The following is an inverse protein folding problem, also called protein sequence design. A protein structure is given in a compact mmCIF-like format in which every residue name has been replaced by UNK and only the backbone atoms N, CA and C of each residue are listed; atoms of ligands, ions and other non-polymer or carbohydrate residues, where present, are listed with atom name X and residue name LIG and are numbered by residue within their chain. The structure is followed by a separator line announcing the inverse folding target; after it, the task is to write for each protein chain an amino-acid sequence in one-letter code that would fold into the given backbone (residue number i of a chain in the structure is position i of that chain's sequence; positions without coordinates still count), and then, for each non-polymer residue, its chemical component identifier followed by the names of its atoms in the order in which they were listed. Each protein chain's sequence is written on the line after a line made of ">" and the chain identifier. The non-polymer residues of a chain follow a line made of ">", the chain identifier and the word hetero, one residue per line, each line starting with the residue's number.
data_IF_271366670813
#
_entry.id   IF_271366670813
#
_cell.length_a   1.000
_cell.length_b   1.000
_cell.length_c   1.000
_cell.angle_alpha   90.00
_cell.angle_beta   90.00
_cell.angle_gamma   90.00
#
_symmetry.space_group_name_H-M   'P 1'
#
loop_
_entity.id
_entity.type
_entity.pdbx_description
1 polymer ?
#
# COMPACT_ATOMS: atom_id res chain seq x y z
N UNK A 1 -45.13 -21.95 14.13
CA UNK A 1 -44.78 -19.66 14.52
C UNK A 1 -44.02 -19.14 15.24
N UNK A 2 -43.09 -18.73 15.53
CA UNK A 2 -42.30 -17.68 14.24
C UNK A 2 -41.51 -16.99 14.15
N UNK A 3 -39.95 -17.64 14.46
CA UNK A 3 -38.52 -16.67 14.88
C UNK A 3 -38.06 -17.14 13.83
N UNK A 4 -38.17 -16.56 12.57
CA UNK A 4 -37.18 -16.66 11.66
C UNK A 4 -37.24 -15.40 11.20
N UNK A 5 -36.05 -14.41 11.71
CA UNK A 5 -36.28 -12.75 11.04
C UNK A 5 -35.79 -12.08 12.00
N UNK A 6 -34.24 -11.87 11.61
CA UNK A 6 -32.81 -10.99 11.97
C UNK A 6 -32.08 -12.03 11.87
N UNK A 7 -31.12 -11.11 10.81
CA UNK A 7 -29.47 -11.68 10.46
C UNK A 7 -29.37 -12.38 8.87
N UNK A 8 -29.71 -12.06 8.36
CA UNK A 8 -28.84 -12.60 6.93
C UNK A 8 -28.80 -11.32 5.68
N UNK A 9 -28.06 -10.33 5.98
CA UNK A 9 -27.65 -9.94 5.08
C UNK A 9 -25.92 -9.90 5.10
N UNK A 10 -25.54 -10.43 4.10
CA UNK A 10 -24.14 -11.42 3.93
C UNK A 10 -23.30 -10.73 3.13
N UNK A 11 -22.21 -10.13 2.89
CA UNK A 11 -20.89 -10.01 2.17
C UNK A 11 -21.78 -8.98 0.70
N UNK A 12 -22.71 -8.82 0.27
CA UNK A 12 -23.06 -8.52 -1.11
C UNK A 12 -24.38 -8.30 -1.23
N UNK A 13 -25.14 -7.03 -1.31
CA UNK A 13 -26.84 -6.59 -1.00
C UNK A 13 -26.89 -6.66 0.45
N UNK A 14 -27.08 -5.64 0.85
CA UNK A 14 -27.88 -4.45 1.28
C UNK A 14 -27.25 -2.70 1.51
N UNK A 15 -27.22 -2.20 0.09
CA UNK A 15 -26.74 -1.03 0.31
C UNK A 15 -25.63 -0.26 1.20
N UNK A 16 -24.14 -0.71 0.38
CA UNK A 16 -23.48 0.51 0.98
C UNK A 16 -22.96 1.07 2.29
N UNK A 17 -23.40 0.09 3.71
CA UNK A 17 -22.95 0.70 4.74
C UNK A 17 -23.52 2.03 5.27
N UNK A 18 -24.63 2.06 6.16
CA UNK A 18 -25.16 3.18 6.49
C UNK A 18 -24.30 3.54 7.45
N UNK A 19 -23.57 4.61 7.63
CA UNK A 19 -22.90 5.35 8.66
C UNK A 19 -23.52 5.73 9.97
N UNK A 20 -23.53 5.94 10.69
CA UNK A 20 -24.14 6.00 11.81
C UNK A 20 -23.85 7.52 12.14
N UNK A 21 -24.25 8.76 11.90
CA UNK A 21 -24.50 9.81 12.45
C UNK A 21 -24.74 9.87 13.67
N UNK A 22 -23.65 10.04 14.81
CA UNK A 22 -23.41 10.40 16.16
C UNK A 22 -23.92 12.03 16.31
N UNK A 23 -24.86 12.35 17.06
CA UNK A 23 -25.27 13.14 17.34
C UNK A 23 -25.55 13.03 18.99
N UNK A 24 -24.56 13.20 19.44
CA UNK A 24 -24.58 13.44 20.92
C UNK A 24 -24.13 14.50 21.23
N UNK A 25 -24.52 16.18 21.55
CA UNK A 25 -25.61 16.28 22.50
C UNK A 25 -24.69 15.90 23.68
N UNK A 26 -23.53 17.02 24.44
CA UNK A 26 -23.63 17.71 25.61
C UNK A 26 -23.44 16.98 27.22
N UNK A 27 -22.27 17.00 27.32
CA UNK A 27 -22.20 17.21 28.81
C UNK A 27 -20.90 17.44 29.33
N UNK A 28 -20.73 18.54 29.83
CA UNK A 28 -19.51 18.85 30.78
C UNK A 28 -19.36 18.78 32.20
N UNK A 29 -18.09 18.04 32.84
CA UNK A 29 -18.06 19.08 33.70
C UNK A 29 -16.69 19.84 33.69
N UNK A 30 -16.82 21.16 34.47
CA UNK A 30 -14.84 21.08 34.59
C UNK A 30 -14.79 21.27 36.35
N UNK A 31 -13.84 20.94 36.66
CA UNK A 31 -13.03 21.61 38.02
C UNK A 31 -11.23 21.18 37.58
N UNK A 32 -10.57 22.17 37.88
CA UNK A 32 -10.30 23.10 38.96
C UNK A 32 -8.99 24.15 38.18
N UNK A 33 -9.45 25.09 39.27
CA UNK A 33 -8.30 26.19 39.67
C UNK A 33 -7.18 27.11 38.28
N UNK A 34 -7.11 28.09 38.27
CA UNK A 34 -7.07 29.18 39.25
C UNK A 34 -5.92 29.78 39.63
N UNK A 35 -5.36 30.72 39.03
CA UNK A 35 -4.75 32.25 39.62
C UNK A 35 -4.09 32.84 38.48
N UNK A 36 -4.49 33.89 38.84
CA UNK A 36 -4.35 35.14 38.36
C UNK A 36 -3.10 36.20 38.52
N UNK A 37 -3.23 37.55 37.85
CA UNK A 37 -1.98 37.64 37.11
C UNK A 37 -1.37 39.17 37.62
N UNK A 38 0.31 39.39 37.75
CA UNK A 38 0.71 40.63 36.82
C UNK A 38 1.52 41.24 36.18
N UNK A 39 1.45 42.22 35.49
CA UNK A 39 2.25 43.10 34.04
C UNK A 39 3.42 43.84 35.23
N UNK A 40 4.46 44.60 34.34
CA UNK A 40 4.89 44.13 33.23
C UNK A 40 6.38 44.84 33.73
N UNK A 41 7.37 44.91 32.34
CA UNK A 41 8.67 45.42 32.86
C UNK A 41 9.73 45.75 31.74
N UNK A 42 9.84 47.14 31.14
CA UNK A 42 10.67 47.92 30.67
C UNK A 42 12.29 47.04 30.14
N UNK A 43 11.99 47.57 28.35
CA UNK A 43 13.39 47.69 28.12
C UNK A 43 13.66 48.07 27.18
N UNK A 44 15.20 48.99 27.20
CA UNK A 44 15.56 50.26 27.45
C UNK A 44 16.41 50.21 25.55
N UNK A 45 16.42 51.38 24.92
CA UNK A 45 17.20 52.14 23.59
C UNK A 45 18.25 51.63 23.95
N UNK A 46 18.84 50.91 23.15
CA UNK A 46 20.61 51.58 23.04
C UNK A 46 20.96 51.55 21.29
N UNK A 47 21.84 52.59 20.59
CA UNK A 47 21.99 53.03 19.78
C UNK A 47 23.24 52.62 19.48
N UNK A 48 23.36 52.08 17.79
CA UNK A 48 24.29 52.41 17.17
C UNK A 48 25.78 51.89 17.18
N UNK A 49 26.38 51.14 16.19
CA UNK A 49 27.69 51.82 15.61
C UNK A 49 27.92 51.03 14.30
N UNK A 50 28.19 51.65 13.11
CA UNK A 50 28.60 51.48 11.75
C UNK A 50 29.98 50.88 12.00
N UNK A 51 30.32 49.76 11.64
CA UNK A 51 31.67 49.58 10.53
C UNK A 51 31.65 48.64 9.36
N UNK A 52 32.06 49.42 8.06
CA UNK A 52 32.78 48.93 6.89
C UNK A 52 32.32 48.01 6.03
N UNK A 53 32.17 48.58 4.43
CA UNK A 53 31.99 48.10 3.47
C UNK A 53 33.57 47.44 3.64
N UNK A 54 33.42 45.95 3.18
CA UNK A 54 34.58 45.25 2.39
C UNK A 54 33.58 44.54 0.97
N UNK A 55 34.31 45.20 -0.10
CA UNK A 55 33.99 44.47 -1.26
C UNK A 55 34.37 43.30 -1.27
N UNK A 56 33.07 41.96 -1.32
CA UNK A 56 33.67 40.63 -1.47
C UNK A 56 32.88 40.66 -2.90
N UNK A 57 33.31 40.35 -3.97
CA UNK A 57 32.87 39.89 -5.38
C UNK A 57 32.21 38.74 -5.26
N UNK A 58 30.82 38.32 -5.60
CA UNK A 58 30.41 37.14 -5.72
C UNK A 58 30.86 35.86 -6.45
N UNK A 59 31.79 35.17 -5.61
CA UNK A 59 32.18 33.76 -5.45
C UNK A 59 31.03 33.19 -6.24
N UNK A 60 31.23 33.07 -8.04
CA UNK A 60 30.11 32.32 -8.82
C UNK A 60 30.10 30.90 -8.06
N UNK A 61 28.77 30.73 -7.19
CA UNK A 61 28.58 29.77 -6.76
C UNK A 61 28.30 29.06 -7.99
N UNK A 62 28.99 28.19 -8.51
CA UNK A 62 28.94 26.38 -9.67
C UNK A 62 28.09 25.84 -8.63
N UNK A 63 26.95 26.10 -9.29
CA UNK A 63 25.92 25.27 -9.60
C UNK A 63 26.61 23.87 -9.47
N UNK A 64 26.56 22.95 -8.61
CA UNK A 64 27.29 21.88 -8.31
C UNK A 64 26.17 20.85 -9.31
N UNK A 65 27.26 20.49 -10.77
CA UNK A 65 27.12 20.01 -11.43
C UNK A 65 26.19 18.63 -10.65
N UNK A 66 24.83 18.69 -11.20
CA UNK A 66 24.38 16.90 -10.85
C UNK A 66 24.97 15.71 -11.34
N UNK A 67 25.43 15.14 -10.13
CA UNK A 67 26.09 14.09 -10.82
C UNK A 67 25.27 13.21 -11.53
N UNK A 68 25.52 13.43 -13.00
CA UNK A 68 24.48 12.51 -13.82
C UNK A 68 24.41 10.57 -13.45
N UNK A 69 23.74 10.80 -12.74
CA UNK A 69 22.79 9.44 -12.21
C UNK A 69 22.79 8.40 -13.32
N UNK A 70 22.71 9.01 -14.55
CA UNK A 70 22.24 7.43 -15.62
C UNK A 70 23.02 6.26 -15.16
N UNK A 71 24.30 6.54 -15.00
CA UNK A 71 25.07 5.23 -14.81
C UNK A 71 24.96 4.40 -13.65
N UNK A 72 24.41 4.68 -12.79
CA UNK A 72 23.42 4.31 -11.76
C UNK A 72 22.54 3.23 -11.40
N UNK A 73 21.29 4.90 -12.41
CA UNK A 73 20.14 4.08 -12.61
C UNK A 73 20.42 2.74 -13.59
N UNK A 74 21.27 2.79 -14.59
CA UNK A 74 21.27 1.32 -15.69
C UNK A 74 21.45 0.10 -14.91
N UNK A 75 22.69 0.67 -13.80
CA UNK A 75 23.26 -0.57 -13.36
C UNK A 75 22.06 -1.01 -12.07
N UNK A 76 21.30 -0.32 -11.69
CA UNK A 76 19.86 -0.50 -10.73
C UNK A 76 19.43 -1.44 -11.65
N UNK A 77 18.76 -0.86 -12.80
CA UNK A 77 17.99 -1.59 -13.52
C UNK A 77 18.51 -2.88 -14.20
N UNK A 78 19.73 -3.01 -14.16
CA UNK A 78 20.63 -4.46 -14.21
C UNK A 78 20.51 -5.34 -12.80
N UNK A 79 19.84 -4.92 -11.74
CA UNK A 79 20.13 -5.89 -10.34
C UNK A 79 21.27 -5.09 -9.64
N UNK A 80 21.24 -4.67 -10.00
CA UNK A 80 22.71 -3.74 -8.80
C UNK A 80 21.90 -3.26 -7.66
N UNK A 81 21.88 -3.89 -6.56
CA UNK A 81 21.68 -3.33 -5.42
C UNK A 81 22.46 -2.42 -4.64
N UNK A 82 23.68 -2.37 -4.41
CA UNK A 82 23.96 -1.26 -4.55
C UNK A 82 24.25 -0.25 -5.05
N UNK A 83 24.06 -0.50 -6.38
CA UNK A 83 23.74 0.99 -7.24
C UNK A 83 22.71 1.68 -6.69
N UNK A 84 22.02 0.83 -6.84
CA UNK A 84 20.37 1.61 -6.08
C UNK A 84 20.42 1.98 -4.66
N UNK A 85 21.23 1.75 -3.58
CA UNK A 85 21.66 2.19 -2.47
C UNK A 85 21.83 3.20 -2.18
N UNK A 86 23.30 3.61 -3.36
CA UNK A 86 23.42 5.31 -3.51
C UNK A 86 22.81 5.61 -4.42
N UNK A 87 22.11 5.27 -5.11
CA UNK A 87 21.51 6.50 -5.94
C UNK A 87 20.58 6.62 -4.84
N UNK A 88 20.00 6.01 -3.79
CA UNK A 88 18.55 6.60 -3.02
C UNK A 88 19.15 7.57 -1.84
N UNK A 89 20.34 7.32 -1.43
CA UNK A 89 21.27 7.98 -0.43
C UNK A 89 21.78 9.09 -0.93
N UNK A 90 22.25 9.26 -2.45
CA UNK A 90 22.27 10.99 -2.85
C UNK A 90 21.01 11.69 -2.77
N UNK A 91 19.83 10.72 -3.04
CA UNK A 91 18.45 11.40 -3.01
C UNK A 91 17.54 11.92 -1.98
N UNK A 92 17.68 11.68 -0.87
CA UNK A 92 17.14 11.23 0.40
C UNK A 92 16.94 12.70 1.02
N UNK A 93 17.93 13.39 1.00
CA UNK A 93 18.00 15.11 1.06
C UNK A 93 16.62 15.72 0.24
N UNK A 94 16.91 15.94 -0.96
CA UNK A 94 15.76 16.19 -1.70
C UNK A 94 14.34 15.25 -1.75
N UNK A 95 14.19 14.21 -1.30
CA UNK A 95 13.00 13.44 -0.85
C UNK A 95 12.58 14.00 -0.07
N UNK A 96 13.45 13.92 1.11
CA UNK A 96 12.79 14.34 2.59
C UNK A 96 12.67 16.30 2.87
N UNK A 97 12.84 16.59 1.61
CA UNK A 97 12.50 18.25 1.75
C UNK A 97 11.29 18.30 0.97
N UNK A 98 10.64 17.77 -0.39
CA UNK A 98 9.64 17.83 -0.62
C UNK A 98 8.46 16.71 0.62
N UNK A 99 9.18 16.07 1.47
CA UNK A 99 8.15 15.44 2.36
C UNK A 99 7.78 16.55 3.33
N UNK A 100 8.75 17.19 4.24
CA UNK A 100 8.68 17.95 4.99
C UNK A 100 7.56 19.48 4.40
N UNK A 101 7.83 19.56 3.50
CA UNK A 101 7.39 20.57 2.49
C UNK A 101 5.78 20.55 2.18
N UNK A 102 4.97 19.23 2.84
CA UNK A 102 3.76 19.01 2.23
C UNK A 102 3.07 18.55 3.67
N UNK A 103 3.91 17.55 4.58
CA UNK A 103 3.40 16.84 6.02
C UNK A 103 3.78 17.78 6.77
N UNK A 104 5.01 18.81 6.78
CA UNK A 104 5.63 19.33 8.03
C UNK A 104 6.68 18.92 8.07
N UNK A 105 6.80 18.62 9.66
CA UNK A 105 8.34 17.70 10.11
C UNK A 105 7.32 16.78 11.35
N UNK A 106 8.05 15.95 10.91
CA UNK A 106 7.35 15.02 11.92
C UNK A 106 7.37 13.37 11.04
N UNK A 107 7.25 12.40 11.93
CA UNK A 107 6.83 10.96 11.04
C UNK A 107 6.29 10.82 10.08
N UNK A 108 5.48 10.82 9.79
CA UNK A 108 4.67 11.01 8.42
C UNK A 108 5.42 11.61 7.56
N UNK A 109 6.32 12.62 7.55
CA UNK A 109 6.92 12.99 6.57
C UNK A 109 8.24 11.80 5.95
N UNK A 110 9.06 11.39 6.77
CA UNK A 110 9.98 10.12 7.38
C UNK A 110 9.45 9.11 6.31
N UNK A 111 7.89 8.71 7.03
CA UNK A 111 7.47 7.43 6.51
C UNK A 111 7.29 7.67 4.86
N UNK A 112 6.66 8.71 4.16
CA UNK A 112 6.87 9.31 3.24
C UNK A 112 7.61 8.68 2.51
N UNK A 113 8.77 9.43 2.75
CA UNK A 113 10.17 9.33 2.43
C UNK A 113 10.75 7.90 2.14
N UNK A 114 10.48 7.00 3.60
CA UNK A 114 11.29 5.92 3.26
C UNK A 114 9.81 4.82 2.46
N UNK A 115 8.70 4.90 2.34
CA UNK A 115 7.86 4.42 1.37
C UNK A 115 8.69 4.69 -0.03
N UNK A 116 8.96 5.64 -0.48
CA UNK A 116 9.34 5.84 -1.65
C UNK A 116 10.66 5.66 -1.89
N UNK A 117 11.57 5.39 -1.31
CA UNK A 117 12.39 4.33 -0.89
C UNK A 117 12.25 2.91 -1.13
N UNK A 118 11.34 2.26 -0.72
CA UNK A 118 10.66 0.98 -1.17
C UNK A 118 10.28 0.64 -2.07
N UNK A 119 9.38 1.91 -2.47
CA UNK A 119 8.72 1.78 -4.04
C UNK A 119 9.94 2.15 -5.12
N UNK A 120 10.82 2.37 -5.17
CA UNK A 120 12.08 2.75 -5.53
C UNK A 120 12.67 0.90 -5.95
N UNK A 121 12.64 0.35 -5.20
CA UNK A 121 12.93 -0.91 -4.93
C UNK A 121 12.63 -2.03 -6.15
N UNK A 122 11.34 -1.44 -6.05
CA UNK A 122 10.67 -2.41 -7.31
C UNK A 122 10.00 -2.26 -8.59
N UNK A 123 10.27 -0.40 -8.27
CA UNK A 123 10.11 0.12 -10.01
C UNK A 123 11.24 1.10 -10.78
N UNK A 124 12.40 0.68 -9.89
CA UNK A 124 13.45 1.69 -10.80
C UNK A 124 13.55 1.11 -12.36
N UNK A 125 13.02 -0.13 -12.48
CA UNK A 125 13.04 -0.88 -14.00
C UNK A 125 12.42 0.16 -15.07
N UNK A 126 11.07 0.63 -14.04
CA UNK A 126 10.03 1.76 -14.97
C UNK A 126 10.79 3.07 -15.74
N UNK A 127 11.73 3.34 -14.78
CA UNK A 127 12.55 4.59 -15.57
C UNK A 127 13.01 4.81 -16.47
N UNK A 128 12.21 5.66 -17.64
CA UNK A 128 12.31 5.38 -18.80
C UNK A 128 13.82 6.02 -18.96
N UNK A 129 13.95 7.40 -18.82
CA UNK A 129 15.22 8.49 -18.45
C UNK A 129 16.01 8.51 -17.38
N UNK A 130 17.15 7.68 -17.26
CA UNK A 130 17.80 7.40 -16.41
C UNK A 130 18.33 8.95 -15.95
N UNK A 131 18.42 10.00 -16.48
CA UNK A 131 18.94 11.46 -16.09
C UNK A 131 17.67 11.81 -15.82
N UNK A 132 16.13 11.59 -15.64
CA UNK A 132 15.52 11.93 -14.88
C UNK A 132 14.54 11.41 -13.46
N UNK A 133 15.66 10.21 -12.85
CA UNK A 133 15.52 10.07 -11.49
C UNK A 133 15.44 10.32 -10.68
N UNK A 134 15.87 11.45 -10.18
CA UNK A 134 15.74 12.33 -9.02
C UNK A 134 13.92 12.89 -9.18
N UNK A 135 13.78 13.43 -10.68
CA UNK A 135 12.42 14.06 -10.85
C UNK A 135 11.08 12.91 -9.90
N UNK A 136 11.42 11.60 -11.02
CA UNK A 136 11.03 10.71 -10.50
C UNK A 136 10.48 10.26 -8.71
N UNK A 137 11.60 9.85 -8.79
CA UNK A 137 11.97 9.75 -6.64
C UNK A 137 11.14 10.80 -5.64
N UNK A 138 11.28 12.37 -6.29
CA UNK A 138 9.95 13.51 -5.82
C UNK A 138 8.85 13.14 -6.28
N UNK A 139 8.30 12.62 -7.42
CA UNK A 139 6.96 12.26 -7.87
C UNK A 139 6.58 11.67 -6.94
N UNK A 140 7.29 10.39 -6.70
CA UNK A 140 6.83 9.07 -5.39
C UNK A 140 6.64 9.84 -4.68
N UNK A 141 7.38 10.40 -3.63
CA UNK A 141 7.48 10.91 -2.72
C UNK A 141 5.72 11.82 -2.48
N UNK A 142 6.16 13.00 -3.24
CA UNK A 142 4.92 13.49 -3.06
C UNK A 142 3.54 12.81 -3.13
N UNK A 143 3.16 11.48 -4.10
CA UNK A 143 2.08 10.61 -4.39
C UNK A 143 2.43 10.29 -2.91
N UNK A 144 3.02 9.53 -2.39
CA UNK A 144 2.50 9.18 -0.94
C UNK A 144 2.59 10.05 0.15
N UNK A 145 2.70 11.50 0.20
CA UNK A 145 2.31 12.37 0.89
C UNK A 145 0.99 12.68 0.81
N UNK A 146 0.73 13.04 -0.73
CA UNK A 146 -1.23 12.87 -0.96
C UNK A 146 -1.83 11.77 -0.41
N UNK A 147 -1.39 10.67 0.02
CA UNK A 147 -2.02 9.57 0.42
C UNK A 147 -2.03 9.76 1.48
N UNK A 148 -1.30 10.31 2.45
CA UNK A 148 -1.56 10.70 3.95
C UNK A 148 -2.71 11.68 4.11
N UNK A 149 -2.47 12.92 3.33
CA UNK A 149 -3.18 13.90 3.46
C UNK A 149 -4.42 13.15 3.07
N UNK A 150 -5.03 12.57 2.64
CA UNK A 150 -6.27 12.22 1.69
C UNK A 150 -6.71 11.35 2.82
N UNK A 151 -6.28 10.77 3.77
CA UNK A 151 -6.60 9.83 4.97
C UNK A 151 -6.59 10.55 5.95
N UNK A 152 -5.96 11.66 6.25
CA UNK A 152 -6.27 12.60 7.12
C UNK A 152 -7.64 13.17 6.78
N UNK A 153 -8.00 13.59 5.68
CA UNK A 153 -9.61 14.53 5.48
C UNK A 153 -10.50 14.10 4.53
N UNK A 154 -11.45 13.81 5.25
CA UNK A 154 -12.89 13.01 4.36
C UNK A 154 -13.23 14.18 3.35
N UNK A 155 -12.75 14.52 1.91
CA UNK A 155 -13.02 15.68 1.15
C UNK A 155 -12.48 14.91 -0.47
N UNK A 156 -13.90 15.69 -1.14
CA UNK A 156 -13.74 14.86 -2.42
C UNK A 156 -12.31 15.67 -3.30
N UNK A 157 -11.29 15.49 -3.79
CA UNK A 157 -10.92 16.19 -4.13
C UNK A 157 -10.37 15.34 -5.47
N UNK A 158 -10.58 16.31 -6.55
CA UNK A 158 -10.19 15.41 -7.71
C UNK A 158 -9.12 14.40 -8.40
N UNK A 159 -9.33 13.65 -8.72
CA UNK A 159 -8.06 12.58 -8.97
C UNK A 159 -7.03 13.26 -10.32
N UNK A 160 -6.09 13.10 -9.20
CA UNK A 160 -4.72 12.22 -10.36
C UNK A 160 -4.91 11.23 -10.64
N UNK A 161 -4.86 10.79 -12.20
CA UNK A 161 -4.58 9.33 -12.48
C UNK A 161 -3.47 8.72 -11.86
N UNK A 162 -3.48 7.26 -11.60
CA UNK A 162 -2.50 6.88 -10.12
C UNK A 162 -1.88 5.54 -11.23
N UNK A 163 -0.64 6.20 -11.40
CA UNK A 163 0.99 5.14 -11.83
C UNK A 163 -0.08 3.78 -12.85
N UNK A 164 -0.72 4.94 -13.99
CA UNK A 164 -0.22 4.08 -15.73
C UNK A 164 0.45 5.02 -16.73
N UNK A 165 2.21 4.64 -15.90
CA UNK A 165 2.83 4.87 -17.21
C UNK A 165 2.45 3.77 -18.19
N UNK A 166 2.03 4.17 -19.65
CA UNK A 166 1.46 3.25 -20.48
C UNK A 166 3.12 1.75 -20.62
N UNK A 167 2.79 1.00 -19.93
CA UNK A 167 4.08 -0.32 -20.09
C UNK A 167 3.51 -0.64 -21.50
N UNK A 168 4.59 -0.43 -22.63
CA UNK A 168 5.22 -1.40 -23.61
C UNK A 168 5.78 -2.12 -23.13
N UNK A 169 5.59 -3.33 -23.67
CA UNK A 169 6.17 -4.63 -23.53
C UNK A 169 8.22 -4.17 -23.31
N UNK A 170 8.20 -4.69 -21.96
CA UNK A 170 10.12 -4.64 -22.16
C UNK A 170 10.75 -5.55 -23.30
N UNK A 171 11.95 -5.02 -24.09
CA UNK A 171 12.10 -6.18 -24.65
C UNK A 171 12.84 -7.82 -23.87
N UNK A 172 12.82 -8.39 -24.80
CA UNK A 172 13.41 -10.05 -23.70
C UNK A 172 14.77 -9.49 -23.09
N UNK A 173 15.70 -9.29 -23.40
CA UNK A 173 16.80 -8.85 -22.48
C UNK A 173 16.55 -7.97 -21.51
N UNK A 174 15.85 -6.87 -21.56
CA UNK A 174 15.54 -5.76 -20.54
C UNK A 174 14.80 -6.70 -19.38
N UNK A 175 14.00 -7.30 -20.24
CA UNK A 175 13.06 -8.23 -19.16
C UNK A 175 14.01 -9.22 -18.36
N UNK A 176 14.78 -10.17 -18.65
CA UNK A 176 15.95 -11.12 -18.13
C UNK A 176 16.44 -10.05 -17.14
N UNK A 177 17.20 -8.70 -17.28
CA UNK A 177 17.75 -7.79 -16.50
C UNK A 177 17.04 -7.59 -15.45
N UNK A 178 15.54 -7.52 -15.54
CA UNK A 178 14.94 -6.64 -14.22
C UNK A 178 14.57 -7.40 -13.45
N UNK A 179 14.71 -9.03 -14.11
CA UNK A 179 14.79 -10.25 -12.96
C UNK A 179 14.88 -10.34 -11.79
N UNK A 180 16.22 -10.02 -12.02
CA UNK A 180 17.43 -10.39 -11.04
C UNK A 180 17.29 -9.04 -9.15
N UNK A 181 16.71 -7.59 -9.39
CA UNK A 181 16.70 -6.96 -8.47
C UNK A 181 15.49 -7.19 -7.85
N UNK A 182 14.02 -7.45 -8.87
CA UNK A 182 12.50 -7.92 -8.36
C UNK A 182 12.81 -9.58 -7.49
N UNK A 183 13.67 -10.41 -7.99
CA UNK A 183 14.23 -11.87 -7.90
C UNK A 183 14.55 -11.54 -5.38
N UNK A 184 16.11 -10.55 -6.17
CA UNK A 184 16.33 -9.76 -4.99
C UNK A 184 15.01 -9.19 -3.73
N UNK A 185 14.10 -8.51 -3.82
CA UNK A 185 13.38 -7.85 -3.37
C UNK A 185 12.26 -8.84 -2.72
N UNK A 186 11.83 -10.16 -3.54
CA UNK A 186 11.09 -11.23 -3.10
C UNK A 186 11.52 -11.88 -1.89
N UNK A 187 12.88 -12.23 -2.48
CA UNK A 187 13.97 -12.90 -1.27
C UNK A 187 14.12 -12.23 -0.04
N UNK A 188 14.30 -11.21 -0.32
CA UNK A 188 14.15 -9.64 0.76
C UNK A 188 13.25 -9.78 1.95
N UNK A 189 12.29 -9.68 1.06
CA UNK A 189 10.94 -9.60 1.74
C UNK A 189 10.32 -11.24 2.31
N UNK A 190 10.87 -12.42 1.48
CA UNK A 190 10.69 -13.89 2.04
C UNK A 190 11.26 -13.71 3.37
N UNK A 191 12.31 -13.36 3.60
CA UNK A 191 13.63 -12.99 4.98
C UNK A 191 12.87 -12.04 6.62
N UNK A 192 11.92 -11.20 5.93
CA UNK A 192 10.93 -10.64 6.63
C UNK A 192 10.58 -11.84 7.75
N UNK A 193 10.50 -11.07 9.25
CA UNK A 193 9.02 -12.12 9.83
C UNK A 193 7.45 -11.70 8.73
N UNK A 194 7.06 -13.33 9.69
CA UNK A 194 5.93 -12.78 9.00
C UNK A 194 4.79 -12.18 9.10
N UNK A 195 4.88 -11.11 10.58
CA UNK A 195 4.43 -10.39 10.82
C UNK A 195 4.58 -8.94 10.25
N UNK A 196 6.48 -9.06 10.08
CA UNK A 196 6.50 -7.58 9.06
C UNK A 196 6.02 -7.79 6.70
N UNK A 197 6.48 -9.08 6.79
CA UNK A 197 6.18 -9.29 5.39
C UNK A 197 4.62 -9.32 4.85
N UNK A 198 3.76 -9.19 5.73
CA UNK A 198 2.32 -9.29 5.65
C UNK A 198 1.83 -8.02 5.58
N UNK A 199 2.23 -6.54 6.53
CA UNK A 199 2.33 -5.08 6.37
C UNK A 199 3.07 -5.03 5.37
N UNK A 200 4.03 -5.34 5.02
CA UNK A 200 4.59 -5.37 3.64
C UNK A 200 4.34 -5.23 2.15
N UNK A 201 3.85 -6.36 2.66
CA UNK A 201 2.83 -6.54 1.22
C UNK A 201 1.71 -6.23 0.54
N UNK A 202 0.87 -6.30 1.90
CA UNK A 202 -0.13 -4.63 1.83
C UNK A 202 0.14 -3.29 1.64
N UNK A 203 1.22 -3.15 2.26
CA UNK A 203 1.50 -1.45 1.99
C UNK A 203 1.79 -1.32 0.36
N UNK A 204 2.63 -1.85 0.22
CA UNK A 204 3.33 -2.03 -1.18
C UNK A 204 3.08 -2.51 -3.06
N UNK A 205 2.10 -3.72 -2.47
CA UNK A 205 1.87 -4.77 -3.53
C UNK A 205 0.36 -4.94 -3.37
N UNK A 206 -0.40 -3.92 -2.95
CA UNK A 206 -2.07 -4.16 -2.72
C UNK A 206 -2.33 -2.78 -2.86
N UNK A 207 -4.02 -2.82 -2.83
CA UNK A 207 -4.86 -2.19 -3.08
C UNK A 207 -4.88 -1.30 -1.60
N UNK A 208 -5.25 -1.94 -0.90
CA UNK A 208 -5.41 -2.21 1.08
C UNK A 208 -4.20 -1.69 1.33
N UNK A 209 -3.37 -0.52 0.69
CA UNK A 209 -2.26 0.28 0.94
C UNK A 209 -2.39 1.19 2.13
N UNK A 210 -3.32 1.12 2.61
CA UNK A 210 -3.65 2.84 3.61
C UNK A 210 -3.15 1.87 4.62
N UNK A 211 -2.59 2.70 6.06
CA UNK A 211 -2.41 2.22 7.41
C UNK A 211 -3.56 1.62 8.28
N UNK A 212 -4.95 2.37 8.09
CA UNK A 212 -5.78 2.04 8.73
C UNK A 212 -6.37 0.51 7.96
N UNK A 213 -6.05 0.48 6.20
CA UNK A 213 -6.54 -0.30 6.24
C UNK A 213 -6.05 -2.00 6.55
N UNK A 214 -4.52 -1.58 6.25
CA UNK A 214 -3.70 -2.62 6.93
C UNK A 214 -4.12 -3.24 8.09
N UNK A 215 -4.24 -2.26 9.33
CA UNK A 215 -4.42 -2.28 10.85
C UNK A 215 -6.15 -3.17 10.80
N UNK A 216 -6.87 -2.67 9.60
CA UNK A 216 -8.08 -3.35 9.83
C UNK A 216 -8.16 -4.70 9.15
N UNK A 217 -6.91 -4.91 8.00
CA UNK A 217 -6.99 -6.45 7.93
C UNK A 217 -5.76 -7.43 8.77
N UNK A 218 -4.94 -6.87 8.99
CA UNK A 218 -4.24 -7.53 9.68
C UNK A 218 -4.91 -7.76 11.60
N UNK A 219 -5.25 -7.40 11.83
CA UNK A 219 -6.15 -7.34 13.24
C UNK A 219 -4.99 -6.75 14.21
N UNK A 220 -4.73 -5.42 13.75
CA UNK A 220 -3.36 -4.94 14.70
C UNK A 220 -3.67 -2.91 14.68
N UNK A 221 -3.12 -2.73 15.85
CA UNK A 221 -3.18 -1.27 16.10
C UNK A 221 -2.72 -0.79 15.08
N UNK A 222 -3.24 0.35 14.49
CA UNK A 222 -2.12 1.74 13.05
C UNK A 222 -0.81 2.02 13.74
N UNK A 223 -1.12 2.23 14.88
CA UNK A 223 0.54 2.37 16.02
C UNK A 223 1.49 0.77 15.47
N UNK A 224 1.44 -0.16 15.79
CA UNK A 224 2.03 -1.56 15.22
C UNK A 224 2.04 -2.03 14.25
N UNK A 225 1.04 -1.17 12.93
CA UNK A 225 1.55 -1.41 11.64
C UNK A 225 2.74 -0.03 11.12
N UNK A 226 2.91 1.02 11.42
CA UNK A 226 3.92 1.63 10.92
C UNK A 226 5.04 1.17 11.99
N UNK A 227 5.31 0.66 13.49
CA UNK A 227 6.06 0.21 13.99
C UNK A 227 7.07 -1.23 13.22
N UNK A 228 6.01 -2.02 12.44
CA UNK A 228 6.29 -2.95 11.84
C UNK A 228 6.86 -2.84 10.24
N UNK A 229 6.21 -1.65 9.39
CA UNK A 229 6.91 -1.70 8.36
C UNK A 229 8.17 -0.81 9.00
N UNK A 230 8.41 -0.01 9.85
CA UNK A 230 9.70 0.97 10.26
C UNK A 230 10.89 -0.10 10.47
N UNK A 231 9.88 -1.06 10.80
CA UNK A 231 11.13 -2.85 11.07
C UNK A 231 11.68 -3.23 9.54
N UNK A 232 10.53 -3.51 9.09
CA UNK A 232 10.60 -4.10 7.44
C UNK A 232 11.33 -2.99 6.88
N UNK A 233 11.43 -1.88 6.35
CA UNK A 233 11.75 -0.85 5.96
C UNK A 233 13.58 -0.98 6.04
N UNK A 234 14.09 -0.93 7.31
CA UNK A 234 15.14 -0.86 7.57
C UNK A 234 16.05 -2.54 7.37
N UNK A 235 14.89 -3.55 7.47
CA UNK A 235 15.64 -4.77 7.29
C UNK A 235 16.02 -4.90 5.49
N UNK A 236 14.86 -4.27 4.77
CA UNK A 236 15.31 -4.21 3.44
C UNK A 236 16.55 -3.11 3.25
N UNK A 237 17.16 -2.02 3.45
CA UNK A 237 17.72 -1.51 3.28
C UNK A 237 18.92 -1.58 3.85
N UNK A 238 19.21 -2.47 5.26
CA UNK A 238 20.19 -3.14 5.40
C UNK A 238 20.57 -4.12 4.41
N UNK A 239 19.81 -4.91 4.19
CA UNK A 239 19.71 -6.26 2.40
C UNK A 239 20.72 -5.33 1.61
N UNK A 240 19.72 -4.34 1.07
CA UNK A 240 20.68 -3.56 0.36
C UNK A 240 22.17 -3.58 0.15
N UNK A 241 22.27 -2.61 1.38
CA UNK A 241 24.05 -2.49 1.64
C UNK A 241 24.88 -3.74 1.39
N UNK A 242 24.07 -4.76 1.90
CA UNK A 242 24.82 -5.55 2.49
C UNK A 242 25.08 -7.05 0.91
N UNK A 243 23.79 -6.44 0.07
CA UNK A 243 24.04 -7.60 -1.02
C UNK A 243 25.09 -7.15 -2.06
N UNK A 244 25.89 -8.18 -2.50
CA UNK A 244 26.21 -8.24 -3.79
C UNK A 244 25.84 -8.90 -4.44
N UNK A 245 25.79 -9.14 -5.94
CA UNK A 245 25.19 -9.64 -7.47
C UNK A 245 25.25 -11.40 -6.63
N UNK A 246 23.82 -11.58 -5.65
CA UNK A 246 24.06 -12.71 -5.37
C UNK A 246 22.55 -13.86 -6.48
N UNK A 247 22.82 -14.49 -6.97
CA UNK A 247 21.77 -15.23 -7.48
C UNK A 247 20.51 -15.71 -6.76
N UNK A 248 18.94 -14.58 -6.88
CA UNK A 248 17.97 -14.69 -6.14
C UNK A 248 17.13 -15.88 -7.18
N UNK A 249 16.10 -17.04 -6.48
CA UNK A 249 14.94 -17.72 -7.37
C UNK A 249 14.10 -17.04 -7.91
N UNK A 250 13.74 -17.24 -9.13
CA UNK A 250 12.95 -16.97 -10.16
C UNK A 250 11.78 -16.31 -9.91
N UNK A 251 11.76 -14.67 -9.08
CA UNK A 251 10.47 -14.56 -8.87
C UNK A 251 9.52 -14.37 -9.38
N UNK A 252 9.65 -14.70 -11.25
CA UNK A 252 8.22 -14.40 -12.15
C UNK A 252 7.93 -15.82 -12.51
N UNK A 253 8.67 -16.96 -12.43
CA UNK A 253 8.26 -18.08 -12.49
C UNK A 253 7.30 -18.49 -11.37
N UNK A 254 7.56 -18.21 -10.05
CA UNK A 254 7.17 -18.19 -8.70
C UNK A 254 5.71 -17.48 -9.08
N UNK A 255 5.63 -16.44 -9.39
CA UNK A 255 4.30 -15.43 -9.78
C UNK A 255 3.61 -15.85 -10.60
N UNK A 256 4.20 -16.51 -11.88
CA UNK A 256 3.08 -17.37 -13.31
C UNK A 256 2.42 -18.14 -12.40
N UNK A 257 2.95 -19.24 -11.76
CA UNK A 257 2.39 -20.31 -10.61
C UNK A 257 1.22 -19.98 -10.28
N UNK A 258 1.00 -18.85 -9.10
CA UNK A 258 0.20 -18.20 -7.84
C UNK A 258 -0.72 -17.90 -9.08
N UNK A 259 -0.37 -17.38 -10.41
CA UNK A 259 -1.70 -16.80 -11.16
C UNK A 259 -2.37 -17.37 -11.82
N UNK A 260 -1.89 -18.61 -12.21
CA UNK A 260 -2.47 -19.98 -12.68
C UNK A 260 -3.32 -20.58 -11.82
N UNK A 261 -2.77 -20.55 -10.37
CA UNK A 261 -3.80 -21.49 -9.00
C UNK A 261 -4.85 -20.40 -8.84
N UNK A 262 -4.47 -19.27 -8.93
CA UNK A 262 -5.33 -18.24 -8.27
C UNK A 262 -7.08 -17.94 -9.34
N UNK A 263 -6.66 -17.88 -10.59
CA UNK A 263 -7.07 -18.33 -12.37
C UNK A 263 -8.23 -19.37 -11.72
N UNK A 264 -7.52 -20.90 -11.65
CA UNK A 264 -7.94 -21.60 -11.95
C UNK A 264 -8.97 -22.32 -10.87
N UNK A 265 -9.19 -22.01 -9.76
CA UNK A 265 -9.20 -21.67 -8.42
C UNK A 265 -10.70 -20.91 -8.93
N UNK A 266 -10.93 -19.62 -9.34
CA UNK A 266 -11.64 -18.90 -9.85
C UNK A 266 -12.47 -19.33 -10.61
N UNK A 267 -11.80 -19.86 -11.57
CA UNK A 267 -12.63 -20.48 -13.14
C UNK A 267 -13.55 -22.03 -12.33
N UNK A 268 -12.99 -22.49 -11.21
CA UNK A 268 -14.12 -24.12 -10.63
C UNK A 268 -14.87 -23.37 -9.58
N UNK A 269 -14.63 -22.19 -9.22
CA UNK A 269 -15.63 -21.38 -8.11
C UNK A 269 -17.32 -20.65 -9.51
N UNK A 270 -17.05 -20.20 -10.25
CA UNK A 270 -17.44 -19.92 -11.36
C UNK A 270 -18.40 -20.86 -11.80
N UNK A 271 -17.81 -22.08 -11.92
CA UNK A 271 -18.42 -23.44 -12.59
C UNK A 271 -19.29 -24.44 -11.78
N UNK A 272 -19.07 -23.74 -10.06
CA UNK A 272 -20.15 -24.24 -9.02
C UNK A 272 -19.10 -25.71 -7.98
N UNK A 273 -17.83 -25.22 -8.45
CA UNK A 273 -17.04 -26.47 -8.30
C UNK A 273 -16.48 -26.01 -6.65
N UNK A 274 -17.12 -24.32 -5.82
CA UNK A 274 -16.16 -23.82 -5.00
C UNK A 274 -16.23 -24.86 -3.24
N UNK A 275 -17.42 -25.71 -3.18
CA UNK A 275 -17.25 -25.86 -1.98
C UNK A 275 -16.38 -27.30 -1.84
N UNK A 276 -15.95 -27.88 -2.80
CA UNK A 276 -14.61 -28.42 -3.84
C UNK A 276 -12.94 -28.29 -3.47
N UNK A 277 -13.61 -27.03 -3.87
CA UNK A 277 -12.20 -26.13 -3.89
C UNK A 277 -11.75 -25.35 -2.50
N UNK A 278 -12.75 -24.97 -1.78
CA UNK A 278 -12.45 -24.78 -0.57
C UNK A 278 -12.27 -25.95 0.60
N UNK A 279 -12.89 -27.82 0.33
CA UNK A 279 -12.20 -28.59 0.93
C UNK A 279 -10.93 -28.83 0.56
N UNK A 280 -11.02 -29.09 -0.56
CA UNK A 280 -9.63 -29.74 -0.89
C UNK A 280 -8.24 -28.42 -0.08
N UNK A 281 -8.19 -27.20 -0.26
CA UNK A 281 -6.89 -26.36 -0.31
C UNK A 281 -7.36 -25.83 1.35
N UNK A 282 -8.16 -25.29 2.02
CA UNK A 282 -8.19 -25.00 3.25
C UNK A 282 -7.96 -26.08 4.06
N UNK A 283 -7.79 -25.64 5.74
CA UNK A 283 -7.71 -26.30 7.08
C UNK A 283 -9.08 -26.93 7.27
N UNK A 284 -9.41 -27.87 7.82
CA UNK A 284 -11.07 -28.17 8.35
C UNK A 284 -11.14 -27.22 9.32
N UNK A 285 -10.72 -26.58 10.14
CA UNK A 285 -11.02 -25.22 11.19
C UNK A 285 -10.34 -23.92 10.32
N UNK A 286 -10.55 -24.02 9.20
CA UNK A 286 -9.66 -22.59 8.56
C UNK A 286 -10.70 -21.93 9.21
N UNK A 287 -10.58 -20.43 9.09
CA UNK A 287 -11.24 -19.48 9.66
C UNK A 287 -11.68 -18.22 8.43
N UNK A 288 -12.80 -17.92 8.29
CA UNK A 288 -12.73 -16.74 7.58
C UNK A 288 -13.55 -15.36 8.11
N UNK A 289 -12.86 -14.61 8.28
CA UNK A 289 -12.59 -12.70 8.91
C UNK A 289 -13.55 -11.51 7.29
N UNK A 290 -14.12 -11.78 7.89
CA UNK A 290 -14.89 -9.91 7.26
C UNK A 290 -14.91 -8.88 8.14
N UNK A 291 -13.84 -8.36 8.15
CA UNK A 291 -13.59 -7.22 9.33
C UNK A 291 -14.39 -6.17 9.57
N UNK A 292 -14.52 -5.52 8.17
CA UNK A 292 -15.48 -4.25 7.49
C UNK A 292 -16.99 -4.17 8.41
N UNK A 293 -17.31 -5.67 8.31
CA UNK A 293 -18.41 -6.04 9.15
C UNK A 293 -18.75 -6.91 10.48
N UNK A 294 -17.25 -7.16 11.28
CA UNK A 294 -17.00 -7.89 12.24
C UNK A 294 -17.87 -9.03 12.74
N UNK A 295 -17.80 -10.14 10.89
CA UNK A 295 -18.04 -11.62 10.70
C UNK A 295 -16.67 -12.34 10.99
N UNK A 296 -17.41 -13.40 11.56
CA UNK A 296 -15.91 -14.39 11.60
C UNK A 296 -16.76 -15.91 11.40
N UNK A 297 -16.58 -16.87 10.42
CA UNK A 297 -16.94 -18.05 10.09
C UNK A 297 -15.85 -19.12 10.28
N UNK A 298 -16.08 -20.18 9.26
CA UNK A 298 -15.46 -21.05 8.95
C UNK A 298 -15.47 -21.03 7.32
N UNK A 299 -14.94 -22.66 6.51
CA UNK A 299 -15.12 -23.03 5.19
C UNK A 299 -16.74 -23.20 4.58
N UNK A 300 -17.86 -23.65 5.61
CA UNK A 300 -19.27 -23.31 5.54
C UNK A 300 -19.63 -21.85 4.95
N UNK A 301 -19.06 -21.14 5.73
CA UNK A 301 -19.55 -19.64 5.65
C UNK A 301 -19.29 -19.06 4.20
N UNK A 302 -17.56 -19.52 3.88
CA UNK A 302 -16.87 -19.09 2.62
C UNK A 302 -17.77 -19.97 1.86
N UNK A 303 -18.27 -21.00 1.36
CA UNK A 303 -18.70 -21.63 0.50
C UNK A 303 -20.33 -21.00 0.41
N UNK A 304 -20.99 -20.81 1.10
CA UNK A 304 -22.58 -20.05 1.09
C UNK A 304 -22.46 -18.80 0.93
N UNK A 305 -21.20 -17.98 1.18
CA UNK A 305 -21.01 -16.55 0.48
C UNK A 305 -20.88 -16.45 -0.59
N UNK A 306 -19.92 -17.52 -1.18
CA UNK A 306 -19.50 -17.53 -2.98
C UNK A 306 -20.62 -17.72 -3.35
N UNK A 307 -21.51 -19.08 -2.97
CA UNK A 307 -22.49 -19.97 -3.53
C UNK A 307 -23.43 -18.69 -4.19
N UNK A 308 -24.06 -18.03 -2.88
CA UNK A 308 -24.63 -17.13 -3.21
C UNK A 308 -24.70 -15.58 -4.01
N UNK A 309 -23.35 -15.10 -3.94
CA UNK A 309 -22.74 -13.78 -4.91
C UNK A 309 -23.14 -14.52 -6.35
N UNK A 310 -22.73 -15.97 -6.51
CA UNK A 310 -22.93 -16.77 -7.86
C UNK A 310 -24.61 -16.63 -8.36
N UNK A 311 -25.05 -17.06 -7.34
CA UNK A 311 -26.90 -17.26 -7.88
C UNK A 311 -26.80 -15.92 -7.70
N UNK A 312 -26.87 -14.73 -7.37
CA UNK A 312 -27.23 -13.23 -7.64
C UNK A 312 -26.58 -12.64 -8.82
N UNK A 313 -26.01 -13.37 -9.42
CA UNK A 313 -25.34 -13.50 -10.83
C UNK A 313 -24.27 -12.30 -10.58
N UNK A 314 -23.50 -12.29 -9.84
CA UNK A 314 -22.18 -11.52 -8.98
C UNK A 314 -21.35 -12.19 -10.42
N UNK A 315 -20.03 -11.90 -11.03
CA UNK A 315 -18.95 -12.63 -11.24
C UNK A 315 -17.61 -12.29 -11.24
N UNK A 316 -16.34 -12.50 -10.69
CA UNK A 316 -15.26 -12.09 -10.33
C UNK A 316 -14.57 -12.13 -11.25
N UNK A 317 -13.26 -11.15 -11.26
CA UNK A 317 -12.20 -11.42 -12.25
C UNK A 317 -10.77 -10.99 -11.60
N UNK A 318 -9.98 -12.07 -12.01
CA UNK A 318 -8.56 -11.67 -10.95
C UNK A 318 -7.78 -10.99 -11.24
N UNK A 319 -7.34 -9.65 -10.77
CA UNK A 319 -6.68 -8.22 -10.97
C UNK A 319 -5.60 -7.95 -10.61
N UNK A 320 -5.32 -9.00 -9.51
CA UNK A 320 -3.76 -9.17 -9.21
C UNK A 320 -3.78 -10.28 -8.39
N UNK A 321 -2.43 -10.67 -8.00
CA UNK A 321 -1.89 -12.19 -7.23
C UNK A 321 -0.95 -11.99 -6.52
N UNK A 322 -0.59 -11.59 -5.19
CA UNK A 322 0.89 -11.30 -4.08
C UNK A 322 0.97 -12.86 -3.48
N UNK A 323 2.05 -13.08 -3.74
CA UNK A 323 2.35 -14.28 -3.00
C UNK A 323 3.50 -14.42 -2.35
N UNK A 324 3.56 -15.14 -1.18
CA UNK A 324 5.14 -15.19 -0.37
C UNK A 324 4.90 -16.89 0.05
N UNK A 325 5.56 -17.11 0.71
CA UNK A 325 5.72 -18.75 1.31
C UNK A 325 4.35 -19.19 2.27
N UNK A 326 4.26 -18.04 2.90
CA UNK A 326 2.90 -17.77 4.20
C UNK A 326 1.89 -17.36 3.82
N UNK A 327 1.57 -16.41 2.50
CA UNK A 327 0.75 -15.30 2.44
C UNK A 327 0.61 -15.61 1.12
N UNK A 328 -0.91 -15.25 0.60
CA UNK A 328 -1.40 -15.43 -0.72
C UNK A 328 -2.53 -14.13 -0.68
N UNK A 329 -2.52 -12.90 -1.65
CA UNK A 329 -3.59 -11.86 -1.39
C UNK A 329 -3.91 -12.01 -2.90
N UNK A 330 -5.17 -12.04 -3.03
CA UNK A 330 -6.15 -11.80 -4.43
C UNK A 330 -6.75 -10.97 -4.44
N UNK A 331 -6.63 -10.04 -5.54
CA UNK A 331 -7.87 -8.89 -5.61
C UNK A 331 -8.45 -9.04 -7.16
N UNK A 332 -9.41 -8.93 -6.38
CA UNK A 332 -10.89 -9.23 -7.73
C UNK A 332 -11.26 -8.57 -8.24
N UNK A 333 -12.14 -7.66 -9.22
CA UNK A 333 -12.92 -7.12 -9.64
C UNK A 333 -14.06 -8.18 -9.41
N UNK A 334 -15.31 -6.86 -8.76
CA UNK A 334 -16.71 -7.82 -8.40
C UNK A 334 -17.83 -7.19 -9.69
N UNK A 335 -17.97 -8.18 -10.34
CA UNK A 335 -18.39 -7.70 -11.87
C UNK A 335 -20.50 -7.58 -11.00
N UNK A 336 -20.69 -6.76 -10.55
CA UNK A 336 -22.32 -7.18 -10.29
C UNK A 336 -23.41 -7.35 -11.90
N UNK A 337 -24.65 -8.04 -11.31
CA UNK A 337 -25.46 -8.19 -12.40
C UNK A 337 -25.46 -7.13 -12.75
N UNK A 338 -26.29 -6.91 -14.14
CA UNK A 338 -27.19 -5.81 -15.06
C UNK A 338 -28.41 -4.80 -14.60
N UNK A 339 -28.73 -5.83 -13.81
CA UNK A 339 -30.59 -5.40 -13.33
C UNK A 339 -29.99 -4.62 -12.13
N UNK A 340 -28.77 -5.26 -11.58
CA UNK A 340 -28.58 -4.68 -9.91
C UNK A 340 -26.97 -4.35 -10.18
N UNK A 341 -26.50 -3.28 -10.78
CA UNK A 341 -25.09 -2.88 -10.97
C UNK A 341 -24.31 -2.82 -9.35
N UNK A 342 -25.13 -2.16 -8.40
CA UNK A 342 -24.92 -1.54 -7.18
C UNK A 342 -24.35 -2.92 -6.19
N UNK A 343 -25.25 -4.04 -6.28
CA UNK A 343 -25.17 -5.47 -5.68
C UNK A 343 -23.89 -5.44 -5.11
N UNK A 344 -22.47 -5.14 -5.57
CA UNK A 344 -21.15 -5.63 -4.95
C UNK A 344 -20.39 -4.34 -5.24
N UNK A 345 -19.59 -4.19 -4.19
CA UNK A 345 -18.31 -2.99 -4.26
C UNK A 345 -17.45 -3.59 -5.47
N UNK A 346 -16.98 -2.85 -6.47
CA UNK A 346 -15.83 -2.23 -7.43
C UNK A 346 -15.22 -3.95 -7.36
N UNK A 347 -14.43 -3.97 -5.77
CA UNK A 347 -13.56 -5.29 -6.10
C UNK A 347 -13.30 -5.39 -4.43
N UNK A 348 -12.81 -6.80 -4.54
CA UNK A 348 -12.35 -7.53 -3.05
C UNK A 348 -10.95 -7.98 -2.97
N UNK A 349 -10.60 -7.69 -2.16
CA UNK A 349 -9.07 -7.98 -1.59
C UNK A 349 -9.15 -9.15 -0.84
N UNK A 350 -8.55 -10.70 -1.28
CA UNK A 350 -8.95 -11.95 -0.23
C UNK A 350 -7.20 -12.22 -0.02
N UNK A 351 -7.27 -12.17 1.25
CA UNK A 351 -5.62 -12.13 2.19
C UNK A 351 -6.11 -13.67 2.78
N UNK A 352 -5.40 -14.43 2.24
CA UNK A 352 -5.14 -15.87 2.92
C UNK A 352 -3.61 -15.81 3.47
N UNK A 353 -3.97 -16.76 4.69
CA UNK A 353 -3.00 -17.10 5.48
C UNK A 353 -2.58 -18.49 5.22
N UNK A 354 -1.45 -19.11 4.62
CA UNK A 354 -0.71 -20.73 4.66
C UNK A 354 -0.37 -20.89 5.68
N UNK A 355 -0.50 -22.31 6.04
CA UNK A 355 0.17 -23.42 7.12
C UNK A 355 0.18 -24.51 6.00
N UNK A 356 1.12 -24.96 6.13
CA UNK A 356 1.91 -26.06 5.04
C UNK A 356 1.46 -26.18 3.44
N UNK A 357 0.65 -25.05 3.52
CA UNK A 357 0.60 -25.06 1.67
C UNK A 357 -1.17 -24.77 1.80
N UNK A 358 -1.69 -24.66 2.67
CA UNK A 358 -3.61 -24.88 2.73
C UNK A 358 -3.71 -23.66 3.72
N UNK A 359 -5.07 -23.16 3.29
CA UNK A 359 -5.65 -21.90 3.86
C UNK A 359 -5.75 -22.42 5.53
N UNK A 360 -5.26 -21.77 6.57
CA UNK A 360 -5.36 -21.45 7.91
C UNK A 360 -6.67 -20.50 7.88
N UNK A 361 -6.84 -19.15 7.49
CA UNK A 361 -7.22 -17.73 7.53
C UNK A 361 -7.30 -17.33 6.67
N UNK A 362 -8.57 -16.84 5.71
CA UNK A 362 -8.94 -15.86 4.70
C UNK A 362 -9.52 -14.83 5.37
N UNK A 363 -8.98 -13.81 4.89
CA UNK A 363 -9.65 -12.34 5.39
C UNK A 363 -10.21 -12.26 4.09
N UNK A 364 -11.37 -11.40 3.69
CA UNK A 364 -12.47 -10.54 2.84
C UNK A 364 -12.13 -9.28 3.38
N UNK A 365 -11.50 -8.65 2.37
CA UNK A 365 -11.76 -6.56 2.40
C UNK A 365 -12.17 -6.64 1.47
N UNK A 366 -13.02 -5.22 1.24
CA UNK A 366 -13.91 -4.48 0.00
C UNK A 366 -13.04 -2.96 0.10
N UNK A 367 -11.64 -2.62 -0.37
CA UNK A 367 -10.87 -1.65 -0.61
C UNK A 367 -11.94 -0.79 -0.85
N UNK A 368 -12.08 0.70 -0.54
CA UNK A 368 -13.11 1.28 -0.86
C UNK A 368 -12.61 2.45 -2.02
N UNK A 369 -12.65 2.25 -3.58
CA UNK A 369 -12.76 3.05 -4.43
C UNK A 369 -13.70 3.70 -4.88
N UNK A 370 -12.38 5.16 -5.40
CA UNK A 370 -13.65 6.16 -5.65
C UNK A 370 -14.41 5.92 -6.90
N UNK A 371 -15.90 6.12 -6.98
CA UNK A 371 -16.50 5.78 -7.87
C UNK A 371 -15.94 6.38 -9.58
N UNK A 372 -15.81 5.53 -10.12
CA UNK A 372 -15.41 5.75 -12.00
C UNK A 372 -16.27 6.86 -12.13
N UNK A 373 -16.54 7.98 -12.30
CA UNK A 373 -17.26 9.05 -13.34
C UNK A 373 -17.22 8.12 -14.33
N UNK A 374 -18.71 8.01 -14.44
CA UNK A 374 -19.20 7.53 -15.89
C UNK A 374 -18.45 8.35 -16.79
N UNK A 375 -17.83 8.16 -17.50
CA UNK A 375 -17.69 8.83 -18.91
C UNK A 375 -18.96 8.68 -19.85
N UNK A 376 -19.58 10.44 -19.69
CA UNK A 376 -20.78 10.07 -20.72
C UNK A 376 -20.81 10.79 -22.27
N UNK A 377 -20.68 9.57 -22.88
CA UNK A 377 -20.95 9.02 -24.23
C UNK A 377 -22.23 9.68 -24.58
N UNK A 378 -22.19 10.91 -24.85
CA UNK A 378 -23.03 11.68 -25.43
C UNK A 378 -22.81 13.15 -26.42
#
# INVERSE_FOLDING_TARGET
>A
MGNSGILTQFVCGSKYLAVPSHREEGHNPVAHNGVRPDQPGTLDRVRGCDLGRSGREPVKTSMSAAADDSPLVRLAQTGDATALGLLLSRHEAQMRAVAVSMLGYGPDAEDAVQDAMVIALSRIGEVRDPAAVGAWLRMVVRNNCRMVLRAARPLPVAEPEWFALPAESPTPEQALDQGALRDWVWHAIGELSESDRLVTLLRYFSDASSYDQIATLAGLPVGTVRSRLNHARRKLADGLRASGAAAHPDATAATDVRWREGRDMLAAAMRGDWERVVRDSWWPDAEMLVPEIGVRGGRDFAVRGMTQDLNDGVRQRLRNVVASRDLLIWETDLISPPDDPEHCPPGALWLYELDEGRVRRMTLFHPTRPRQSRSSAG
#
